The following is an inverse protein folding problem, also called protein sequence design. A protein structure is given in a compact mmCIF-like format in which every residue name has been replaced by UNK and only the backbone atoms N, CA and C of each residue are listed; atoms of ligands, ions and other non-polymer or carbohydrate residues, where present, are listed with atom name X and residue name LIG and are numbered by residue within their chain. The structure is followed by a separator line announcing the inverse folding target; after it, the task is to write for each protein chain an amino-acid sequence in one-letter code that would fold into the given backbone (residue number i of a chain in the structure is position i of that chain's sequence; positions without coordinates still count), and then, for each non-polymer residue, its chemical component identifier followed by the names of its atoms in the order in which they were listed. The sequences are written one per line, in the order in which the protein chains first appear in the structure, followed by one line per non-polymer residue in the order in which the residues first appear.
data_IF_689172016457
#
_entry.id   IF_689172016457
#
_cell.length_a   1.000
_cell.length_b   1.000
_cell.length_c   1.000
_cell.angle_alpha   90.00
_cell.angle_beta   90.00
_cell.angle_gamma   90.00
#
_symmetry.space_group_name_H-M   'P 1'
#
loop_
_entity.id
_entity.type
_entity.pdbx_description
1 polymer ?
#
# COMPACT_ATOMS: atom_id res chain seq x y z
N UNK A 1 -1.41 -4.21 13.28
CA UNK A 1 -0.10 -2.99 13.42
C UNK A 1 -0.11 -2.62 12.70
N UNK A 2 0.54 -2.59 11.25
CA UNK A 2 1.06 -1.65 10.85
C UNK A 2 -0.19 -0.71 9.80
N UNK A 3 -1.39 -1.43 9.63
CA UNK A 3 -2.68 -0.81 8.91
C UNK A 3 -2.67 0.19 10.28
N UNK A 4 -3.08 -0.38 11.57
CA UNK A 4 -3.91 0.30 12.70
C UNK A 4 -3.01 1.84 12.87
N UNK A 5 -2.17 1.74 12.98
CA UNK A 5 -1.04 3.45 12.96
C UNK A 5 -1.58 3.85 11.75
N UNK A 6 -1.57 4.03 10.63
CA UNK A 6 -2.27 4.79 9.75
C UNK A 6 -3.07 4.82 9.89
N UNK A 7 -3.98 4.22 10.31
CA UNK A 7 -5.56 4.67 10.65
C UNK A 7 -5.44 5.45 11.71
N UNK A 8 -4.95 5.11 12.60
CA UNK A 8 -4.93 6.38 13.97
C UNK A 8 -4.30 7.75 13.46
N UNK A 9 -3.49 7.41 12.30
CA UNK A 9 -2.62 8.97 12.13
C UNK A 9 -3.93 9.91 11.24
N UNK A 10 -4.59 9.01 10.66
CA UNK A 10 -5.39 9.27 9.65
C UNK A 10 -7.08 9.92 10.62
N UNK A 11 -7.15 9.61 11.48
CA UNK A 11 -8.22 9.34 12.66
C UNK A 11 -8.05 10.92 13.15
N UNK A 12 -6.34 11.01 13.96
CA UNK A 12 -5.91 12.20 14.18
C UNK A 12 -5.82 13.14 13.54
N UNK A 13 -6.07 13.45 12.10
CA UNK A 13 -6.11 14.31 11.33
C UNK A 13 -4.81 14.83 11.12
N UNK A 14 -3.91 13.66 11.08
CA UNK A 14 -2.21 13.81 10.82
C UNK A 14 -1.88 14.46 9.41
N UNK A 15 -1.07 15.64 9.13
CA UNK A 15 -1.14 15.82 7.52
C UNK A 15 -0.37 14.80 6.97
N UNK A 16 -0.11 14.19 6.19
CA UNK A 16 0.36 13.46 5.21
C UNK A 16 -0.10 12.90 3.99
N UNK A 17 0.69 12.53 2.84
CA UNK A 17 0.50 12.21 1.83
C UNK A 17 0.64 10.68 0.99
N UNK A 18 1.80 10.44 1.86
CA UNK A 18 2.78 9.15 1.33
C UNK A 18 3.09 8.52 2.77
N UNK A 19 3.29 6.70 2.31
CA UNK A 19 3.58 6.10 3.22
C UNK A 19 4.57 5.22 3.05
N UNK A 20 5.70 5.47 3.51
CA UNK A 20 7.12 4.97 3.23
C UNK A 20 7.02 3.67 3.86
N UNK A 21 7.28 2.45 3.55
CA UNK A 21 7.30 1.00 4.31
C UNK A 21 8.41 0.27 3.81
N UNK A 22 8.74 -0.62 3.89
CA UNK A 22 10.05 -2.05 3.73
C UNK A 22 8.92 -2.78 2.86
N UNK A 23 9.73 -3.57 2.04
CA UNK A 23 9.20 -4.44 0.89
C UNK A 23 8.26 -5.83 2.06
N UNK A 24 8.79 -5.71 3.57
CA UNK A 24 8.35 -6.88 4.32
C UNK A 24 6.36 -6.20 4.52
N UNK A 25 6.18 -5.11 3.97
CA UNK A 25 5.01 -4.09 4.56
C UNK A 25 3.99 -4.80 2.53
N UNK A 26 5.00 -4.59 1.79
CA UNK A 26 4.41 -4.96 0.42
C UNK A 26 3.58 -6.01 0.71
N UNK A 27 2.47 -6.39 0.79
CA UNK A 27 1.60 -7.54 1.05
C UNK A 27 0.45 -6.41 -0.02
N UNK A 28 -0.48 -7.24 -1.08
CA UNK A 28 -0.98 -6.40 -2.06
C UNK A 28 -2.23 -5.85 -1.05
N UNK A 29 -2.67 -6.72 0.08
CA UNK A 29 -3.83 -6.42 1.48
C UNK A 29 -3.60 -4.99 1.69
N UNK A 30 -2.20 -4.74 1.75
CA UNK A 30 -1.63 -3.31 2.52
C UNK A 30 -1.51 -2.10 1.37
N UNK A 31 -1.35 -2.02 0.74
CA UNK A 31 -1.49 -1.51 -0.33
C UNK A 31 -2.90 -1.44 -0.92
N UNK A 32 -3.52 -2.01 -0.86
CA UNK A 32 -5.27 -1.75 -1.15
C UNK A 32 -5.94 -0.58 -0.39
N UNK A 33 -5.42 -1.11 1.48
CA UNK A 33 -5.41 -0.18 2.23
C UNK A 33 -5.19 0.75 2.32
N UNK A 34 -3.99 1.01 2.14
CA UNK A 34 -3.71 2.62 2.06
C UNK A 34 -4.25 3.68 1.14
N UNK A 35 -4.47 2.76 -0.33
CA UNK A 35 -4.63 3.79 -0.86
C UNK A 35 -6.13 3.64 -1.21
N UNK A 36 -7.20 2.58 -1.47
CA UNK A 36 -8.69 2.56 -1.45
C UNK A 36 -8.98 3.34 0.10
N UNK A 37 -8.69 2.51 1.15
CA UNK A 37 -9.52 2.86 2.47
C UNK A 37 -9.31 4.22 2.93
N UNK A 38 -7.58 4.31 2.72
CA UNK A 38 -7.14 5.60 3.97
C UNK A 38 -7.33 7.01 2.73
N UNK A 39 -7.27 6.69 1.01
CA UNK A 39 -6.58 7.22 0.24
C UNK A 39 -5.97 8.16 0.77
N UNK A 40 -4.68 7.43 0.45
CA UNK A 40 -3.17 7.86 0.76
C UNK A 40 -2.36 7.02 -0.02
N UNK A 41 -1.40 7.46 -0.50
CA UNK A 41 -0.16 6.66 -1.54
C UNK A 41 0.93 6.45 -0.61
N UNK A 42 1.24 5.19 -1.32
CA UNK A 42 2.44 4.40 -1.00
C UNK A 42 3.74 4.05 -1.15
N UNK A 43 4.62 4.43 -1.22
CA UNK A 43 5.86 4.03 -1.18
C UNK A 43 6.91 2.74 -0.92
N UNK A 44 6.68 1.71 -1.08
CA UNK A 44 7.44 0.75 -0.55
C UNK A 44 8.12 -0.13 -1.94
N UNK A 45 8.85 -1.02 -0.86
CA UNK A 45 9.87 -2.11 -1.82
C UNK A 45 9.16 -3.53 -2.72
N UNK A 46 9.22 -3.30 -3.84
CA UNK A 46 8.95 -4.36 -4.43
C UNK A 46 9.45 -5.45 -4.19
N UNK A 47 9.05 -6.61 -3.82
CA UNK A 47 10.09 -8.00 -3.83
C UNK A 47 10.23 -8.93 -4.69
N UNK A 48 10.85 -9.52 -5.38
CA UNK A 48 11.46 -9.59 -6.46
C UNK A 48 10.09 -10.76 -6.71
N UNK A 49 9.86 -12.08 -5.86
CA UNK A 49 8.82 -12.72 -5.52
C UNK A 49 7.10 -12.73 -6.41
N UNK A 50 7.32 -11.38 -6.75
CA UNK A 50 6.08 -10.81 -6.63
C UNK A 50 5.73 -11.00 -8.30
N UNK A 51 3.92 -11.45 -8.66
CA UNK A 51 3.64 -11.49 -10.05
C UNK A 51 3.44 -9.75 -10.46
N UNK A 52 3.93 -9.26 -11.59
CA UNK A 52 3.51 -8.23 -12.19
C UNK A 52 3.18 -8.61 -13.87
N UNK A 53 1.89 -7.60 -13.75
CA UNK A 53 1.20 -7.79 -14.98
C UNK A 53 1.37 -6.24 -15.56
N UNK A 54 2.26 -6.35 -16.74
CA UNK A 54 3.01 -5.11 -17.08
C UNK A 54 1.31 -4.39 -18.16
N UNK A 55 0.22 -5.21 -18.49
CA UNK A 55 -0.78 -4.85 -19.55
C UNK A 55 -1.79 -5.43 -18.81
N UNK A 56 -3.33 -4.66 -18.72
CA UNK A 56 -4.07 -5.06 -18.15
C UNK A 56 -4.70 -6.70 -18.91
N UNK A 57 -4.37 -7.20 -19.72
CA UNK A 57 -4.13 -8.66 -20.65
C UNK A 57 -3.52 -9.26 -19.71
N UNK A 58 -2.24 -9.06 -19.29
CA UNK A 58 -1.57 -9.69 -18.17
C UNK A 58 -2.23 -10.15 -16.58
N UNK A 59 -3.05 -9.27 -16.71
CA UNK A 59 -3.95 -8.85 -15.35
C UNK A 59 -4.87 -9.50 -15.19
N UNK A 60 -5.77 -10.10 -16.44
CA UNK A 60 -6.91 -11.22 -16.64
C UNK A 60 -6.82 -12.59 -16.46
N UNK A 61 -4.91 -12.94 -17.51
CA UNK A 61 -4.62 -14.49 -17.06
C UNK A 61 -4.64 -14.53 -15.79
#
# INVERSE_FOLDING_TARGET
MFRSIIAQAVTNKVKFDDVPADNWFGAKKNMEFIHYDMKKKFIIGIKTNRLIALSEEDKKR
#
